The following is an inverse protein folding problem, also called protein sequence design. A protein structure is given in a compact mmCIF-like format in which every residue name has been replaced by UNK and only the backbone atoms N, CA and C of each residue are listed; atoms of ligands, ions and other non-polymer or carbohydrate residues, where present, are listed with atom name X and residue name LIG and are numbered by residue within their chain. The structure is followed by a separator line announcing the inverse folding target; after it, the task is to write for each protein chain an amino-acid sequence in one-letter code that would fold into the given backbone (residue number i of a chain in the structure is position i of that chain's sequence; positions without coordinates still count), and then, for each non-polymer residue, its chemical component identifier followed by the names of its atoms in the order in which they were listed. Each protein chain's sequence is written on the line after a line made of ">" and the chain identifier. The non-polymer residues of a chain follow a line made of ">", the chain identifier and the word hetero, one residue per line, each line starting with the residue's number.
data_IF_611335327811
#
_entry.id   IF_611335327811
#
_cell.length_a   1.000
_cell.length_b   1.000
_cell.length_c   1.000
_cell.angle_alpha   90.00
_cell.angle_beta   90.00
_cell.angle_gamma   90.00
#
_symmetry.space_group_name_H-M   'P 1'
#
loop_
_entity.id
_entity.type
_entity.pdbx_description
1 polymer ?
#
# COMPACT_ATOMS: atom_id res chain seq x y z
N UNK A 1 21.18 -14.75 1.59
CA UNK A 1 22.10 -13.68 1.54
C UNK A 1 21.99 -12.06 1.42
N UNK A 2 21.92 -11.43 2.23
CA UNK A 2 21.40 -10.35 2.31
C UNK A 2 21.58 -9.07 1.30
N UNK A 3 21.17 -8.59 0.32
CA UNK A 3 21.50 -7.72 -0.83
C UNK A 3 21.80 -6.68 -0.22
N UNK A 4 22.90 -5.68 -0.21
CA UNK A 4 23.31 -4.04 0.22
C UNK A 4 22.47 -3.10 -0.90
N UNK A 5 21.59 -2.14 -0.41
CA UNK A 5 21.14 -1.27 -1.23
C UNK A 5 22.00 -0.16 -0.88
N UNK A 6 22.09 0.80 -2.33
CA UNK A 6 22.85 2.07 -1.94
C UNK A 6 21.31 3.11 -2.85
N UNK A 7 21.74 4.42 -2.15
CA UNK A 7 20.97 5.29 -2.44
C UNK A 7 21.89 6.38 -3.56
N UNK A 8 21.54 6.60 -4.73
CA UNK A 8 21.94 7.41 -5.58
C UNK A 8 21.00 8.26 -6.48
N UNK A 9 21.51 9.50 -6.27
CA UNK A 9 20.63 10.59 -7.44
C UNK A 9 20.16 10.03 -8.50
N UNK A 10 19.35 10.37 -9.33
CA UNK A 10 18.74 9.96 -10.47
C UNK A 10 19.88 10.60 -11.45
N UNK A 11 20.34 11.69 -11.46
CA UNK A 11 20.76 12.35 -12.48
C UNK A 11 22.51 11.89 -12.72
N UNK A 12 23.06 11.11 -11.80
CA UNK A 12 23.93 10.28 -11.89
C UNK A 12 24.19 9.49 -12.20
N UNK A 13 22.82 8.30 -12.54
CA UNK A 13 22.40 7.23 -13.10
C UNK A 13 23.17 7.19 -14.42
N UNK A 14 23.11 5.91 -15.07
CA UNK A 14 24.01 5.76 -16.37
C UNK A 14 22.39 5.66 -17.50
N UNK A 15 22.40 6.22 -18.50
CA UNK A 15 21.03 6.32 -19.61
C UNK A 15 20.90 5.04 -19.55
N UNK A 16 21.53 4.01 -19.58
CA UNK A 16 20.86 2.57 -19.59
C UNK A 16 19.87 2.04 -18.74
N UNK A 17 20.22 2.84 -17.16
CA UNK A 17 19.42 2.38 -16.05
C UNK A 17 18.37 3.65 -16.07
N UNK A 18 18.05 4.55 -16.54
CA UNK A 18 17.05 5.68 -16.42
C UNK A 18 15.70 5.05 -17.59
N UNK A 19 16.58 4.42 -18.54
CA UNK A 19 15.52 3.86 -19.66
C UNK A 19 14.86 2.96 -19.56
N UNK A 20 15.56 1.68 -18.80
CA UNK A 20 14.78 0.97 -17.90
C UNK A 20 14.28 1.30 -16.60
N UNK A 21 14.07 2.20 -15.88
CA UNK A 21 13.13 2.74 -14.95
C UNK A 21 12.14 3.20 -16.19
N UNK A 22 11.99 4.20 -16.81
CA UNK A 22 11.06 4.01 -18.09
C UNK A 22 9.78 3.74 -18.61
N UNK A 23 11.36 2.14 -19.32
CA UNK A 23 10.32 1.21 -19.79
C UNK A 23 9.37 0.70 -18.72
N UNK A 24 9.86 0.39 -17.11
CA UNK A 24 9.09 -0.37 -16.26
C UNK A 24 7.72 0.51 -15.95
N UNK A 25 7.79 1.69 -16.11
CA UNK A 25 6.44 2.91 -15.63
C UNK A 25 5.93 2.75 -16.95
N UNK A 26 5.72 2.61 -18.05
CA UNK A 26 5.17 2.10 -19.39
C UNK A 26 4.30 0.95 -19.20
N UNK A 27 4.86 -0.25 -18.12
CA UNK A 27 4.14 -1.85 -18.17
C UNK A 27 3.41 -1.62 -17.23
N UNK A 28 3.56 -0.78 -16.01
CA UNK A 28 2.75 -0.19 -14.87
C UNK A 28 1.81 0.25 -15.29
N UNK A 29 1.91 1.16 -15.91
CA UNK A 29 0.74 2.14 -16.14
C UNK A 29 0.15 1.04 -17.44
N UNK A 30 0.01 0.16 -17.93
CA UNK A 30 -0.26 -0.26 -18.95
C UNK A 30 -0.73 0.38 -20.18
N UNK A 31 0.40 0.80 -20.55
CA UNK A 31 0.02 2.03 -21.82
C UNK A 31 0.91 1.14 -23.12
N UNK A 32 1.48 0.18 -22.82
CA UNK A 32 2.22 -0.92 -23.67
C UNK A 32 1.83 -2.21 -23.52
N UNK A 33 2.05 -3.56 -24.53
CA UNK A 33 1.02 -4.78 -24.25
C UNK A 33 2.38 -5.45 -23.97
N UNK A 34 3.49 -5.30 -24.07
CA UNK A 34 4.51 -6.08 -23.39
C UNK A 34 5.85 -5.71 -23.59
N UNK A 35 6.76 -6.54 -22.69
CA UNK A 35 8.12 -5.84 -22.33
C UNK A 35 8.97 -5.38 -23.74
N UNK A 36 8.16 -6.01 -24.69
CA UNK A 36 9.06 -5.86 -26.75
C UNK A 36 8.84 -4.19 -26.59
N UNK A 37 7.03 -4.00 -26.32
CA UNK A 37 7.24 -2.25 -26.96
C UNK A 37 7.95 -1.72 -25.91
N UNK A 38 7.85 -1.91 -25.14
CA UNK A 38 8.37 -1.00 -23.75
C UNK A 38 9.62 -0.65 -23.87
N UNK A 39 10.72 -1.91 -24.77
CA UNK A 39 11.94 -1.32 -24.32
C UNK A 39 12.12 -1.01 -25.59
N UNK A 40 11.94 -1.25 -26.61
CA UNK A 40 11.37 -0.23 -27.72
C UNK A 40 11.36 1.03 -27.88
N UNK A 41 10.13 1.38 -27.22
CA UNK A 41 9.67 2.57 -27.04
C UNK A 41 10.16 3.42 -26.75
N UNK A 42 11.48 3.00 -25.17
CA UNK A 42 12.34 3.80 -24.76
C UNK A 42 13.78 4.11 -25.10
N UNK A 43 14.02 2.86 -26.29
CA UNK A 43 15.31 2.84 -26.89
C UNK A 43 16.18 1.87 -26.23
N UNK A 44 15.85 0.98 -25.18
CA UNK A 44 16.69 -0.15 -25.13
C UNK A 44 17.11 -1.40 -24.88
N UNK A 45 17.90 -2.08 -24.98
CA UNK A 45 17.81 -3.18 -25.43
C UNK A 45 17.28 -4.21 -24.55
N UNK A 46 16.34 -5.74 -24.92
CA UNK A 46 16.01 -6.52 -24.17
C UNK A 46 16.93 -7.31 -22.87
N UNK A 47 18.35 -7.06 -23.80
CA UNK A 47 19.53 -8.06 -22.61
C UNK A 47 19.64 -6.48 -21.56
N UNK A 48 19.86 -5.09 -21.78
CA UNK A 48 19.98 -4.26 -21.13
C UNK A 48 18.82 -4.26 -19.87
N UNK A 49 17.61 -4.67 -20.23
CA UNK A 49 16.61 -4.68 -19.47
C UNK A 49 16.33 -5.27 -18.23
N UNK A 50 16.75 -6.59 -18.85
CA UNK A 50 16.29 -8.03 -18.11
C UNK A 50 18.30 -8.16 -17.24
N UNK A 51 18.82 -7.31 -17.44
CA UNK A 51 20.42 -7.21 -16.53
C UNK A 51 19.89 -6.09 -15.13
N UNK A 52 18.66 -5.12 -15.69
CA UNK A 52 18.38 -4.36 -14.54
C UNK A 52 17.23 -4.42 -14.13
N UNK A 53 16.41 -4.88 -14.70
CA UNK A 53 14.72 -5.02 -14.10
C UNK A 53 15.28 -5.15 -12.32
N UNK A 54 15.73 -5.86 -11.77
CA UNK A 54 15.87 -6.34 -10.77
C UNK A 54 16.79 -5.84 -9.71
N UNK A 55 17.13 -5.02 -10.19
CA UNK A 55 18.26 -4.37 -9.35
C UNK A 55 18.18 -2.37 -9.20
N UNK A 56 17.48 -2.13 -10.26
CA UNK A 56 17.17 -0.94 -10.23
C UNK A 56 15.42 -0.27 -10.32
N UNK A 57 15.39 0.03 -9.02
CA UNK A 57 13.87 0.76 -8.55
C UNK A 57 13.74 1.95 -8.44
N UNK A 58 12.40 2.53 -8.61
CA UNK A 58 12.11 4.34 -7.90
C UNK A 58 12.09 4.12 -6.70
N UNK A 59 12.88 4.78 -5.94
CA UNK A 59 12.93 5.13 -4.68
C UNK A 59 11.49 5.15 -3.91
N UNK A 60 10.56 6.07 -4.39
CA UNK A 60 9.19 6.01 -3.70
C UNK A 60 8.39 4.78 -3.64
N UNK A 61 8.91 3.78 -5.05
CA UNK A 61 8.27 2.28 -4.69
C UNK A 61 8.87 1.44 -3.49
N UNK A 62 10.06 2.29 -3.53
CA UNK A 62 10.53 1.07 -1.42
C UNK A 62 9.98 1.81 -0.46
N UNK A 63 9.46 3.25 -0.54
CA UNK A 63 9.30 3.71 0.68
C UNK A 63 7.77 3.78 0.32
N UNK A 64 7.68 2.46 0.48
CA UNK A 64 5.68 2.27 0.62
C UNK A 64 5.39 2.97 2.09
N UNK A 65 4.61 3.85 2.90
CA UNK A 65 4.05 3.56 3.41
C UNK A 65 3.26 2.85 3.33
N UNK A 66 3.46 1.73 4.32
CA UNK A 66 2.29 0.87 4.61
C UNK A 66 0.51 0.75 4.62
N UNK A 67 0.19 1.63 4.26
CA UNK A 67 -1.20 2.13 4.26
C UNK A 67 -2.07 1.06 3.75
N UNK A 68 -2.92 0.47 4.56
CA UNK A 68 -3.66 -0.48 4.61
C UNK A 68 -5.40 0.34 4.81
N UNK A 69 -6.19 -0.25 4.12
CA UNK A 69 -7.90 0.20 3.87
C UNK A 69 -8.59 -0.95 4.61
N UNK A 70 -8.92 -0.91 5.67
CA UNK A 70 -10.00 -1.27 6.36
C UNK A 70 -11.39 -1.12 6.42
N UNK A 71 -11.98 -2.17 6.41
CA UNK A 71 -13.60 -1.99 5.87
C UNK A 71 -14.18 -2.64 6.88
N UNK A 72 -15.34 -2.02 7.69
CA UNK A 72 -15.90 -2.63 8.84
C UNK A 72 -17.50 -2.60 8.54
N UNK A 73 -18.21 -3.58 8.54
CA UNK A 73 -19.65 -3.55 9.52
C UNK A 73 -20.00 -3.42 10.54
N UNK A 74 -20.47 -2.24 10.98
CA UNK A 74 -20.77 -1.69 12.51
C UNK A 74 -21.96 -1.80 12.81
N UNK A 75 -22.35 -2.30 13.90
CA UNK A 75 -23.57 -2.01 15.00
C UNK A 75 -23.10 -0.74 15.16
N UNK A 76 -24.26 0.23 15.18
CA UNK A 76 -24.06 1.53 15.00
C UNK A 76 -25.04 2.06 16.26
N UNK A 77 -23.72 2.25 17.55
CA UNK A 77 -24.27 2.83 18.91
C UNK A 77 -23.33 4.02 19.27
N UNK A 78 -23.80 4.62 20.07
CA UNK A 78 -22.52 5.78 21.02
C UNK A 78 -21.52 5.05 21.20
N UNK A 79 -20.45 5.79 20.55
CA UNK A 79 -18.90 5.20 21.31
C UNK A 79 -18.41 4.23 20.55
N UNK A 80 -19.01 3.69 19.43
CA UNK A 80 -18.66 2.90 18.60
C UNK A 80 -16.98 3.14 17.66
N UNK A 81 -17.60 4.22 16.95
CA UNK A 81 -16.30 4.35 16.30
C UNK A 81 -14.87 4.72 16.81
N UNK A 82 -15.84 5.60 18.30
CA UNK A 82 -14.09 5.77 19.16
C UNK A 82 -13.43 4.87 19.91
N UNK A 83 -14.36 4.10 20.31
CA UNK A 83 -14.25 2.45 20.20
C UNK A 83 -12.74 2.24 19.64
N UNK A 84 -13.48 1.80 18.22
CA UNK A 84 -12.73 1.47 17.37
C UNK A 84 -11.27 1.86 17.15
N UNK A 85 -11.62 3.46 16.97
CA UNK A 85 -10.40 4.21 16.51
C UNK A 85 -9.38 3.80 17.19
N UNK A 86 -9.48 4.07 18.99
CA UNK A 86 -8.95 3.75 19.76
C UNK A 86 -7.86 2.14 20.61
N UNK A 87 -8.40 1.41 19.38
CA UNK A 87 -7.83 0.00 19.31
C UNK A 87 -6.86 0.09 17.92
N UNK A 88 -7.20 1.11 17.12
CA UNK A 88 -6.26 1.15 16.08
C UNK A 88 -4.99 1.98 16.36
N UNK A 89 -5.76 3.55 17.45
CA UNK A 89 -4.52 4.38 17.86
C UNK A 89 -3.95 2.85 19.18
N UNK A 90 -3.93 2.21 19.96
CA UNK A 90 -3.29 1.49 20.75
C UNK A 90 -2.61 0.60 19.90
N UNK A 91 -2.56 0.43 18.83
CA UNK A 91 -1.70 -0.36 18.31
C UNK A 91 -0.38 0.05 17.25
N UNK A 92 -0.04 1.74 17.54
CA UNK A 92 0.44 2.17 16.93
C UNK A 92 0.37 2.84 15.59
N UNK A 93 -1.10 2.89 15.17
CA UNK A 93 -1.35 2.78 13.83
C UNK A 93 -1.64 4.60 13.76
N UNK A 94 -0.98 5.23 12.56
CA UNK A 94 -1.70 6.73 12.27
C UNK A 94 -2.95 6.30 11.50
N UNK A 95 -4.31 7.04 11.47
CA UNK A 95 -5.41 6.86 10.98
C UNK A 95 -5.58 8.39 9.92
N UNK A 96 -5.43 8.16 8.45
CA UNK A 96 -5.28 8.72 7.32
C UNK A 96 -6.82 9.57 6.86
N UNK A 97 -7.13 8.26 6.92
CA UNK A 97 -8.84 8.75 6.64
C UNK A 97 -9.62 7.80 7.34
N UNK A 98 -10.69 8.44 7.48
CA UNK A 98 -12.29 7.68 8.08
C UNK A 98 -13.38 8.19 7.60
N UNK A 99 -14.34 7.18 6.91
CA UNK A 99 -14.95 7.57 6.32
C UNK A 99 -16.62 6.82 6.39
N UNK A 100 -17.07 7.15 7.39
CA UNK A 100 -18.66 6.20 7.63
C UNK A 100 -19.65 6.38 7.18
N UNK A 101 -20.65 5.48 6.68
CA UNK A 101 -21.84 5.93 6.10
C UNK A 101 -22.83 6.41 7.12
N UNK A 102 -23.96 7.07 6.49
CA UNK A 102 -25.04 6.83 7.01
C UNK A 102 -25.42 5.80 7.74
N UNK A 103 -26.06 5.32 9.26
CA UNK A 103 -26.60 4.42 9.71
C UNK A 103 -27.64 3.70 9.00
N UNK A 104 -28.00 3.31 8.27
CA UNK A 104 -29.04 2.27 8.29
C UNK A 104 -29.69 1.13 8.99
N UNK A 105 -30.96 1.26 9.79
CA UNK A 105 -31.08 0.14 10.47
C UNK A 105 -30.32 -0.14 12.15
N UNK A 106 -29.76 1.17 12.02
CA UNK A 106 -28.60 0.63 13.19
C UNK A 106 -27.42 0.22 12.87
N UNK A 107 -26.99 -0.01 11.94
CA UNK A 107 -25.75 -0.42 10.80
C UNK A 107 -24.83 0.66 9.88
N UNK A 108 -23.92 1.01 10.61
CA UNK A 108 -23.32 1.56 9.32
C UNK A 108 -21.30 0.81 8.71
N UNK A 109 -21.87 1.03 7.94
CA UNK A 109 -20.30 0.79 7.19
C UNK A 109 -19.22 2.29 7.36
N UNK A 110 -18.00 1.52 7.85
CA UNK A 110 -16.28 2.04 8.34
C UNK A 110 -15.13 1.81 7.04
N UNK A 111 -14.93 2.60 6.38
CA UNK A 111 -13.78 2.83 5.81
C UNK A 111 -12.87 3.29 6.33
N UNK A 112 -11.97 2.73 6.87
CA UNK A 112 -10.30 3.18 7.59
C UNK A 112 -9.29 3.24 6.70
N UNK A 113 -8.64 4.24 6.54
CA UNK A 113 -7.33 3.94 5.89
C UNK A 113 -6.33 4.42 6.93
N UNK A 114 -5.15 3.60 7.62
CA UNK A 114 -4.59 3.61 8.35
C UNK A 114 -3.08 3.21 7.67
N UNK A 115 -1.83 4.03 8.09
CA UNK A 115 -0.55 4.14 8.22
C UNK A 115 -0.23 3.00 9.09
N UNK A 116 0.44 1.37 8.66
CA UNK A 116 1.23 0.61 9.53
C UNK A 116 2.70 1.01 9.55
N UNK A 117 3.32 1.62 9.43
CA UNK A 117 4.64 2.39 9.30
C UNK A 117 5.48 2.01 10.54
N UNK A 118 4.60 2.36 11.81
CA UNK A 118 5.09 2.32 13.28
C UNK A 118 4.28 1.17 14.06
N UNK A 119 3.70 0.30 13.08
CA UNK A 119 2.53 -0.42 13.99
C UNK A 119 3.64 -1.36 14.99
N UNK A 120 2.93 -1.31 15.97
CA UNK A 120 3.64 -2.13 16.93
C UNK A 120 3.23 -3.80 17.36
N UNK A 121 2.77 -4.00 16.82
CA UNK A 121 1.83 -5.87 16.50
C UNK A 121 1.59 -5.97 14.98
N UNK A 122 1.73 -7.35 15.00
CA UNK A 122 0.93 -7.72 13.60
C UNK A 122 -0.19 -6.88 13.34
N UNK A 123 -0.27 -7.40 11.86
CA UNK A 123 -1.70 -7.10 10.70
C UNK A 123 -2.83 -8.13 11.83
N UNK A 124 -2.15 -9.35 11.66
CA UNK A 124 -3.31 -10.65 12.03
C UNK A 124 -3.53 -10.20 13.92
N UNK A 125 -2.69 -9.83 14.31
CA UNK A 125 -3.20 -9.56 16.47
C UNK A 125 -4.42 -8.07 16.01
N UNK A 126 -4.03 -7.39 15.12
CA UNK A 126 -5.07 -5.75 14.97
C UNK A 126 -6.33 -6.89 14.73
N UNK A 127 -6.18 -7.21 13.78
CA UNK A 127 -7.67 -7.77 13.07
C UNK A 127 -8.41 -8.65 14.29
N UNK A 128 -7.61 -9.71 14.59
CA UNK A 128 -8.27 -10.12 15.62
C UNK A 128 -8.95 -9.58 17.00
N UNK A 129 -8.21 -8.48 17.47
CA UNK A 129 -8.49 -7.71 18.42
C UNK A 129 -9.62 -6.38 17.68
N UNK A 130 -10.08 -5.85 16.66
CA UNK A 130 -10.71 -5.54 16.39
C UNK A 130 -12.25 -6.18 16.02
N UNK A 131 -12.25 -7.66 15.10
CA UNK A 131 -12.86 -8.48 15.38
C UNK A 131 -13.32 -8.87 16.44
N UNK A 132 -12.49 -8.69 18.14
CA UNK A 132 -13.58 -9.25 19.27
C UNK A 132 -14.64 -8.16 19.90
N UNK A 133 -14.49 -7.01 19.05
CA UNK A 133 -15.51 -5.85 19.51
C UNK A 133 -16.91 -6.17 19.28
N UNK A 134 -17.83 -6.03 20.18
CA UNK A 134 -18.82 -7.04 20.08
C UNK A 134 -19.88 -5.66 19.03
N UNK A 135 -19.23 -4.92 18.59
CA UNK A 135 -19.92 -4.07 17.45
C UNK A 135 -19.55 -4.06 16.28
N UNK A 136 -18.85 -4.85 15.79
CA UNK A 136 -17.55 -5.14 14.82
C UNK A 136 -18.47 -6.55 13.96
N UNK A 137 -19.42 -6.44 13.27
CA UNK A 137 -19.99 -7.91 12.88
C UNK A 137 -18.56 -8.32 11.66
N UNK A 138 -18.12 -7.67 11.11
CA UNK A 138 -16.93 -8.05 10.10
C UNK A 138 -15.76 -6.99 9.93
N UNK A 139 -14.57 -7.46 9.56
CA UNK A 139 -13.99 -6.99 9.19
C UNK A 139 -12.75 -7.01 8.21
N UNK A 140 -12.87 -6.07 7.02
CA UNK A 140 -12.26 -7.19 5.20
C UNK A 140 -11.10 -5.93 5.18
N UNK A 141 -9.82 -6.04 4.55
CA UNK A 141 -8.83 -5.71 4.19
C UNK A 141 -9.42 -5.17 2.38
N UNK A 142 -9.60 -4.08 2.02
CA UNK A 142 -9.71 -3.51 0.96
C UNK A 142 -8.71 -3.41 -0.10
N UNK A 143 -7.47 -2.95 0.64
CA UNK A 143 -6.13 -2.91 -0.05
C UNK A 143 -5.17 -2.72 0.42
N UNK A 144 -4.06 -2.77 0.18
CA UNK A 144 -2.63 -2.17 0.70
C UNK A 144 -2.13 -1.59 -0.27
N UNK A 145 -1.96 0.04 -0.14
CA UNK A 145 -1.45 1.19 -0.78
C UNK A 145 -0.28 0.38 -1.88
N UNK A 146 -1.30 0.95 -3.37
CA UNK A 146 -0.48 0.50 -4.52
C UNK A 146 0.98 1.59 -4.84
#
# INVERSE_FOLDING_TARGET
>A
MDKKFYLVREDVLPEAMKKVLAAKELIERKKVDSVADAVQLVDVSRSVFYKYRDAVFPFHTMVREKIITLFFHLEDRSGTLSKLLSVVAAANCNVLTIHQTIPLQGRANVTLSISTSEMTMTMDELLSQLKQLPFVEKVEILGSGA
#
